data_IF_383170062916
#
_entry.id   IF_383170062916
#
_cell.length_a   1.000
_cell.length_b   1.000
_cell.length_c   1.000
_cell.angle_alpha   90.00
_cell.angle_beta   90.00
_cell.angle_gamma   90.00
#
_symmetry.space_group_name_H-M   'P 1'
#
loop_
_entity.id
_entity.type
_entity.pdbx_description
1 polymer ?
#
# COMPACT_ATOMS: atom_id res chain seq x y z
N UNK A 1 -26.24 38.70 9.45
CA UNK A 1 -24.80 38.75 9.24
C UNK A 1 -24.44 36.70 9.80
N UNK A 2 -23.68 36.78 8.94
CA UNK A 2 -22.80 35.06 9.42
C UNK A 2 -21.76 35.02 9.92
N UNK A 3 -21.50 33.99 10.66
CA UNK A 3 -20.28 33.82 10.67
C UNK A 3 -20.61 32.78 12.09
N UNK A 4 -20.12 31.49 11.62
CA UNK A 4 -19.44 29.76 11.81
C UNK A 4 -18.86 29.05 11.44
N UNK A 5 -17.77 29.59 11.04
CA UNK A 5 -17.17 28.68 10.12
C UNK A 5 -16.00 27.88 11.01
N UNK A 6 -15.90 26.88 10.94
CA UNK A 6 -14.67 26.20 11.10
C UNK A 6 -13.94 25.89 12.43
N UNK A 7 -14.64 24.61 12.86
CA UNK A 7 -13.95 23.60 13.55
C UNK A 7 -14.62 22.71 14.17
N UNK A 8 -15.14 21.79 13.25
CA UNK A 8 -15.61 20.42 14.45
C UNK A 8 -14.76 20.04 15.18
N UNK A 9 -15.07 20.37 16.41
CA UNK A 9 -14.12 19.95 17.70
C UNK A 9 -13.97 18.68 17.22
N UNK A 10 -13.03 17.73 18.63
CA UNK A 10 -12.80 16.20 18.29
C UNK A 10 -13.35 15.73 18.80
N UNK A 11 -15.07 15.78 18.62
CA UNK A 11 -16.11 14.37 18.94
C UNK A 11 -15.49 12.95 18.21
N UNK A 12 -14.57 12.51 17.79
CA UNK A 12 -14.10 11.13 17.58
C UNK A 12 -13.83 10.27 19.11
N UNK A 13 -13.46 11.36 20.00
CA UNK A 13 -13.16 10.49 21.57
C UNK A 13 -14.09 9.68 21.94
N UNK A 14 -14.57 8.62 21.25
CA UNK A 14 -15.01 7.59 21.59
C UNK A 14 -14.56 6.13 20.73
N UNK A 15 -13.63 5.58 20.71
CA UNK A 15 -13.54 4.13 20.42
C UNK A 15 -12.80 4.00 21.22
N UNK A 16 -12.44 3.84 22.61
CA UNK A 16 -11.60 2.89 23.82
C UNK A 16 -12.68 2.14 24.35
N UNK A 17 -12.28 0.80 23.68
CA UNK A 17 -13.24 -0.17 24.73
C UNK A 17 -11.84 -1.16 24.72
N UNK A 18 -10.79 -1.03 25.69
CA UNK A 18 -10.27 -1.80 26.34
C UNK A 18 -11.35 -2.81 27.49
N UNK A 19 -11.65 -3.65 27.11
CA UNK A 19 -12.42 -4.84 27.59
C UNK A 19 -11.51 -5.09 28.74
N UNK A 20 -12.06 -5.78 30.07
CA UNK A 20 -11.51 -6.52 30.90
C UNK A 20 -10.82 -7.38 30.67
N UNK A 21 -9.29 -7.51 30.09
CA UNK A 21 -8.28 -8.63 30.18
C UNK A 21 -7.54 -7.79 30.36
N UNK A 22 -6.46 -8.80 30.77
CA UNK A 22 -5.15 -8.62 31.01
C UNK A 22 -4.00 -8.55 30.00
N UNK A 23 -4.45 -9.05 28.69
CA UNK A 23 -3.58 -8.83 27.24
C UNK A 23 -4.28 -7.76 26.73
N UNK A 24 -3.41 -7.17 27.09
CA UNK A 24 -3.22 -5.65 25.79
C UNK A 24 -2.65 -6.12 24.54
N UNK A 25 -3.07 -6.30 23.79
CA UNK A 25 -2.51 -6.31 22.03
C UNK A 25 -1.90 -4.90 21.23
N UNK A 26 -2.05 -3.91 22.13
CA UNK A 26 -1.65 -2.74 21.34
C UNK A 26 -0.82 -1.70 23.37
N UNK A 27 0.43 -1.40 23.30
CA UNK A 27 0.61 -0.78 23.76
C UNK A 27 0.57 1.34 23.70
N UNK A 28 1.17 2.00 24.46
CA UNK A 28 1.82 3.53 24.35
C UNK A 28 3.26 3.51 24.78
N UNK A 29 4.04 4.02 24.17
CA UNK A 29 5.23 4.21 24.75
C UNK A 29 5.83 5.62 24.25
N UNK A 30 6.19 6.10 25.28
CA UNK A 30 6.70 7.74 24.90
C UNK A 30 8.04 7.59 25.57
N UNK A 31 8.95 8.14 23.79
CA UNK A 31 9.90 8.23 24.26
C UNK A 31 10.62 9.65 23.68
N UNK A 32 11.69 10.59 24.28
CA UNK A 32 11.51 11.84 24.34
C UNK A 32 10.70 13.01 23.59
N UNK A 33 9.48 12.40 24.44
CA UNK A 33 8.43 13.99 24.40
C UNK A 33 7.17 13.12 23.31
N UNK A 34 7.53 11.73 22.34
CA UNK A 34 6.97 11.76 21.44
C UNK A 34 5.76 10.52 22.27
N UNK A 35 4.86 10.10 21.94
CA UNK A 35 3.69 9.33 21.93
C UNK A 35 3.41 8.19 20.78
N UNK A 36 4.18 7.28 20.68
CA UNK A 36 3.79 6.55 20.01
C UNK A 36 2.50 5.12 20.46
N UNK A 37 1.49 4.36 19.61
CA UNK A 37 1.02 3.64 19.87
C UNK A 37 1.58 2.50 18.79
N UNK A 38 1.65 1.37 19.26
CA UNK A 38 2.22 0.44 18.87
C UNK A 38 1.67 -1.01 19.25
N UNK A 39 1.83 -1.98 18.53
CA UNK A 39 1.17 -3.61 18.61
C UNK A 39 2.58 -4.13 20.33
N UNK A 40 1.77 -4.37 20.92
CA UNK A 40 2.78 -5.36 22.00
C UNK A 40 3.37 -6.57 21.63
N UNK A 41 2.96 -7.00 20.72
CA UNK A 41 4.17 -7.75 20.25
C UNK A 41 4.64 -7.26 18.85
N UNK A 42 5.60 -6.13 18.70
CA UNK A 42 7.03 -5.76 17.80
C UNK A 42 6.68 -6.37 16.25
N UNK A 43 6.93 -7.60 16.24
CA UNK A 43 6.75 -8.75 15.33
C UNK A 43 5.58 -9.38 14.38
N UNK A 44 4.68 -8.72 15.49
CA UNK A 44 2.91 -9.41 14.60
C UNK A 44 2.46 -8.57 13.66
N UNK A 45 2.24 -9.40 12.55
CA UNK A 45 1.69 -8.44 11.38
C UNK A 45 -0.02 -7.96 12.24
N UNK A 46 -0.10 -6.54 11.58
CA UNK A 46 -1.22 -6.48 12.13
C UNK A 46 -2.17 -6.72 10.89
N UNK A 47 -3.43 -7.53 11.29
CA UNK A 47 -4.38 -7.60 10.01
C UNK A 47 -5.70 -6.84 10.41
N UNK A 48 -6.31 -6.30 9.13
CA UNK A 48 -7.51 -5.43 10.10
C UNK A 48 -9.06 -5.67 8.56
N UNK A 49 -9.66 -6.30 9.39
CA UNK A 49 -10.98 -6.89 8.54
C UNK A 49 -11.77 -5.82 7.79
N UNK A 50 -12.09 -4.93 8.29
CA UNK A 50 -12.42 -3.76 8.32
C UNK A 50 -11.63 -2.12 7.86
N UNK A 51 -12.45 -1.30 7.06
CA UNK A 51 -11.96 -0.07 6.65
C UNK A 51 -10.85 0.60 7.24
N UNK A 52 -9.79 1.01 7.35
CA UNK A 52 -8.92 1.65 7.62
C UNK A 52 -9.10 3.35 6.99
N UNK A 53 -9.80 4.65 7.84
CA UNK A 53 -10.14 5.90 7.99
C UNK A 53 -8.99 6.17 8.44
N UNK A 54 -7.82 7.06 7.75
CA UNK A 54 -6.23 7.39 8.23
C UNK A 54 -6.92 9.47 7.89
N UNK A 55 -6.89 10.28 9.05
CA UNK A 55 -7.01 12.16 8.81
C UNK A 55 -5.59 12.18 8.71
N UNK A 56 -4.47 11.45 8.52
CA UNK A 56 -3.02 11.67 8.23
C UNK A 56 -2.96 11.46 6.52
N UNK A 57 -1.49 10.57 7.24
CA UNK A 57 -0.42 10.29 5.99
C UNK A 57 -0.22 8.34 6.56
N UNK A 58 -0.43 7.57 5.82
CA UNK A 58 0.01 6.50 5.99
C UNK A 58 1.81 6.40 5.42
N UNK A 59 2.73 6.18 6.20
CA UNK A 59 3.99 6.56 5.81
C UNK A 59 5.29 5.48 5.86
N UNK A 60 6.10 5.14 4.42
CA UNK A 60 7.16 3.68 4.75
C UNK A 60 8.63 4.42 5.00
N UNK A 61 8.71 4.47 6.16
CA UNK A 61 10.70 4.55 6.47
C UNK A 61 11.16 4.20 5.22
N UNK A 62 12.08 5.25 4.81
CA UNK A 62 12.75 5.14 3.66
C UNK A 62 14.25 5.86 3.97
N UNK A 63 14.35 6.13 4.89
CA UNK A 63 15.83 6.49 5.49
C UNK A 63 16.97 5.66 5.10
N UNK A 64 18.19 6.24 4.47
CA UNK A 64 19.52 5.55 3.98
C UNK A 64 19.90 4.75 4.78
N UNK A 65 19.80 5.26 6.63
CA UNK A 65 20.38 4.15 7.10
C UNK A 65 19.80 3.55 8.14
N UNK A 66 18.09 3.38 7.32
CA UNK A 66 17.55 1.49 7.35
C UNK A 66 17.72 1.30 5.92
N UNK A 67 18.61 0.85 5.52
CA UNK A 67 18.14 0.39 3.77
C UNK A 67 20.01 -0.16 3.76
N UNK A 68 19.91 -1.13 3.24
CA UNK A 68 20.98 -2.49 2.73
C UNK A 68 21.18 -2.60 1.32
N UNK A 69 21.98 -3.07 0.72
CA UNK A 69 22.08 -3.37 -0.68
C UNK A 69 21.77 -2.95 -1.74
N UNK A 70 21.78 -1.20 -1.94
CA UNK A 70 21.10 -0.74 -2.67
C UNK A 70 21.40 -0.63 -4.05
N UNK A 71 20.72 -1.43 -4.78
CA UNK A 71 21.05 -1.20 -6.35
C UNK A 71 19.58 -0.50 -7.13
N UNK A 72 19.94 0.17 -7.98
CA UNK A 72 19.32 0.89 -9.14
C UNK A 72 18.34 -0.66 -9.59
N UNK A 73 16.95 -0.18 -10.47
CA UNK A 73 16.17 -0.79 -10.95
C UNK A 73 16.28 -0.63 -12.16
N UNK A 74 16.33 -2.38 -12.58
CA UNK A 74 16.75 -2.29 -13.84
C UNK A 74 15.02 -2.06 -15.05
N UNK A 75 15.29 -1.71 -16.31
CA UNK A 75 14.11 -1.59 -16.63
C UNK A 75 13.64 -3.19 -17.00
N UNK A 76 14.62 -3.79 -17.25
CA UNK A 76 14.02 -5.43 -17.47
C UNK A 76 12.69 -6.12 -16.15
N UNK A 77 12.90 -5.66 -15.24
CA UNK A 77 11.99 -5.84 -14.26
C UNK A 77 10.68 -5.09 -14.65
N UNK A 78 10.61 -4.17 -15.64
CA UNK A 78 9.07 -3.36 -15.80
C UNK A 78 8.84 -4.24 -17.09
N UNK A 79 9.45 -5.41 -17.46
CA UNK A 79 8.75 -5.66 -18.92
C UNK A 79 7.51 -6.71 -18.61
N UNK A 80 7.30 -7.30 -17.47
CA UNK A 80 6.43 -7.86 -16.95
C UNK A 80 5.55 -7.72 -16.20
N UNK A 81 5.25 -5.75 -16.13
CA UNK A 81 4.35 -5.28 -15.76
C UNK A 81 3.36 -4.92 -16.76
N UNK A 82 3.84 -5.35 -18.27
CA UNK A 82 2.69 -5.53 -19.19
C UNK A 82 2.12 -6.93 -19.13
N UNK A 83 2.39 -7.69 -18.37
CA UNK A 83 1.51 -8.75 -18.51
C UNK A 83 0.74 -8.78 -17.23
N UNK A 84 0.53 -7.83 -15.96
CA UNK A 84 -0.25 -7.72 -15.68
C UNK A 84 -1.98 -6.76 -15.66
N UNK A 85 -3.21 -8.01 -15.39
CA UNK A 85 -4.66 -7.74 -16.11
C UNK A 85 -4.94 -6.88 -15.15
N UNK A 86 -5.00 -5.39 -15.06
CA UNK A 86 -6.19 -4.62 -13.99
C UNK A 86 -8.09 -5.79 -14.17
N UNK A 87 -7.98 -5.80 -13.19
CA UNK A 87 -9.73 -6.27 -12.72
C UNK A 87 -10.27 -5.17 -12.29
N UNK A 88 -11.60 -5.62 -12.63
CA UNK A 88 -13.24 -5.06 -11.70
C UNK A 88 -13.54 -6.25 -10.90
N UNK A 89 -13.88 -6.12 -9.87
CA UNK A 89 -14.39 -7.03 -8.70
C UNK A 89 -15.53 -6.31 -7.60
N UNK A 90 -16.37 -7.73 -7.27
CA UNK A 90 -16.51 -7.58 -5.88
C UNK A 90 -16.25 -8.14 -4.85
N UNK A 91 -16.34 -8.05 -3.32
CA UNK A 91 -15.91 -8.87 -2.79
C UNK A 91 -17.12 -9.69 -2.30
N UNK A 92 -16.91 -11.16 -1.94
CA UNK A 92 -18.12 -12.31 -1.87
C UNK A 92 -18.61 -12.15 -0.79
N UNK A 93 -18.51 -11.51 0.47
CA UNK A 93 -18.86 -10.79 1.77
C UNK A 93 -19.37 -10.08 1.53
N UNK A 94 -19.47 -8.92 0.58
CA UNK A 94 -19.95 -7.74 0.59
C UNK A 94 -21.47 -7.87 -0.05
N UNK A 95 -22.52 -7.45 1.13
CA UNK A 95 -23.69 -7.16 1.26
C UNK A 95 -24.21 -6.29 0.14
N UNK A 96 -23.46 -4.85 -0.18
CA UNK A 96 -23.42 -3.59 -1.14
C UNK A 96 -22.76 -4.53 -2.59
N UNK A 97 -22.56 -5.06 -3.00
CA UNK A 97 -21.61 -5.90 -3.83
C UNK A 97 -20.75 -4.05 -4.80
N UNK A 98 -19.95 -3.39 -3.65
CA UNK A 98 -19.44 -2.23 -4.10
C UNK A 98 -18.52 -3.09 -5.35
N UNK A 99 -18.33 -2.08 -6.06
CA UNK A 99 -17.45 -2.45 -7.60
C UNK A 99 -16.16 -1.58 -6.80
N UNK A 100 -14.85 -2.62 -7.13
CA UNK A 100 -13.24 -2.59 -6.60
C UNK A 100 -12.38 -2.61 -8.00
N UNK A 101 -11.34 -2.01 -8.37
CA UNK A 101 -10.40 -1.87 -9.42
C UNK A 101 -9.05 -2.46 -8.51
N UNK A 102 -8.37 -3.50 -9.23
CA UNK A 102 -7.29 -3.55 -8.16
C UNK A 102 -6.81 -5.04 -9.31
N UNK A 103 -6.09 -5.91 -9.18
CA UNK A 103 -5.24 -7.24 -9.40
C UNK A 103 -5.59 -8.62 -8.93
N UNK A 104 -5.79 -9.40 -9.31
CA UNK A 104 -5.88 -11.27 -8.34
C UNK A 104 -4.16 -11.41 -7.96
N UNK A 105 -4.02 -11.28 -6.53
CA UNK A 105 -2.85 -11.45 -5.94
C UNK A 105 -1.73 -12.34 -6.72
N UNK A 106 -2.85 -13.62 -6.74
CA UNK A 106 -2.08 -15.07 -7.51
C UNK A 106 -1.28 -14.12 -8.90
N UNK A 107 -2.26 -13.90 -9.68
CA UNK A 107 -1.59 -13.70 -11.37
C UNK A 107 -0.55 -12.94 -11.21
N UNK A 108 -0.19 -11.39 -9.63
CA UNK A 108 0.61 -10.68 -9.73
C UNK A 108 1.95 -11.47 -9.27
N UNK A 109 1.94 -12.76 -8.32
CA UNK A 109 2.97 -13.28 -7.69
C UNK A 109 3.51 -13.98 -8.93
N UNK A 110 2.66 -14.73 -10.04
CA UNK A 110 3.81 -15.46 -10.92
C UNK A 110 4.73 -14.31 -11.65
N UNK A 111 4.44 -13.02 -11.64
CA UNK A 111 5.22 -12.05 -12.21
C UNK A 111 6.45 -11.28 -11.52
N UNK A 112 5.62 -11.00 -9.94
CA UNK A 112 6.19 -10.19 -8.75
C UNK A 112 6.26 -10.93 -8.07
N UNK A 113 6.55 -11.59 -7.54
CA UNK A 113 6.37 -12.45 -6.09
C UNK A 113 6.65 -11.68 -4.81
N UNK A 114 7.78 -10.77 -5.20
CA UNK A 114 8.08 -9.56 -3.76
C UNK A 114 6.60 -9.02 -3.59
N UNK A 115 5.89 -7.95 -4.52
CA UNK A 115 4.58 -7.76 -4.27
C UNK A 115 3.89 -8.27 -3.59
N UNK A 116 3.89 -10.03 -3.26
CA UNK A 116 2.27 -10.17 -2.63
C UNK A 116 2.84 -10.87 -1.64
N UNK A 117 2.16 -10.35 -0.25
CA UNK A 117 2.48 -11.06 0.90
C UNK A 117 1.06 -11.89 1.11
N UNK A 118 1.46 -13.06 2.01
CA UNK A 118 0.78 -13.83 2.22
C UNK A 118 0.50 -13.86 3.96
N UNK A 119 -0.72 -13.57 4.40
CA UNK A 119 -1.07 -13.74 6.02
C UNK A 119 -1.55 -14.68 6.07
N UNK A 120 -0.79 -15.89 6.77
CA UNK A 120 -1.77 -16.77 7.63
C UNK A 120 -2.13 -16.77 9.24
N UNK A 121 -3.15 -17.27 9.37
CA UNK A 121 -3.82 -17.21 10.54
C UNK A 121 -4.16 -18.37 11.43
N UNK A 122 -4.13 -18.47 12.20
CA UNK A 122 -5.55 -19.87 12.80
C UNK A 122 -5.73 -19.18 13.95
N UNK A 123 -7.38 -19.30 13.14
CA UNK A 123 -8.66 -19.35 14.41
C UNK A 123 -9.72 -20.18 15.09
N UNK A 124 -9.46 -20.68 16.36
CA UNK A 124 -10.26 -21.70 16.63
C UNK A 124 -10.12 -23.09 15.91
N UNK A 125 -8.78 -23.21 15.72
CA UNK A 125 -8.19 -24.70 14.84
C UNK A 125 -8.08 -24.22 13.17
N UNK A 126 -9.41 -23.66 13.24
CA UNK A 126 -9.13 -22.93 11.26
C UNK A 126 -7.93 -22.20 10.87
N UNK A 127 -7.35 -22.62 9.71
CA UNK A 127 -6.50 -22.08 9.14
C UNK A 127 -7.10 -21.04 8.02
N UNK A 128 -7.02 -19.56 8.16
CA UNK A 128 -6.66 -19.33 7.04
C UNK A 128 -5.84 -18.42 6.65
N UNK A 129 -5.53 -18.29 5.15
CA UNK A 129 -4.29 -17.92 4.32
C UNK A 129 -5.03 -16.80 3.30
N UNK A 130 -4.58 -15.56 3.82
CA UNK A 130 -5.35 -14.38 2.69
C UNK A 130 -3.93 -13.56 1.58
N UNK A 131 -4.33 -13.81 0.75
CA UNK A 131 -2.92 -12.82 -0.04
C UNK A 131 -3.36 -11.35 -0.26
N UNK A 132 -2.13 -10.50 -0.15
CA UNK A 132 -2.87 -8.88 -0.87
C UNK A 132 -1.12 -8.66 -1.32
N UNK A 133 -1.75 -7.91 -2.28
CA UNK A 133 -0.73 -7.46 -2.87
C UNK A 133 -0.13 -5.87 -2.38
N UNK A 134 1.25 -5.42 -2.64
CA UNK A 134 2.31 -4.09 -2.18
C UNK A 134 1.46 -3.16 -3.13
N UNK A 135 0.57 -2.23 -3.46
CA UNK A 135 0.40 -1.14 -4.59
C UNK A 135 1.59 -0.38 -4.46
N UNK A 136 2.56 0.17 -3.12
CA UNK A 136 2.82 1.60 -2.92
C UNK A 136 4.75 0.70 -3.40
N UNK A 137 4.72 -0.52 -3.40
CA UNK A 137 6.33 -0.93 -3.98
C UNK A 137 5.60 -0.91 -5.50
N UNK A 138 4.42 -0.36 -6.14
CA UNK A 138 4.39 -1.04 -7.66
C UNK A 138 4.88 0.61 -8.25
N UNK A 139 5.06 1.37 -7.34
CA UNK A 139 4.97 2.97 -7.67
C UNK A 139 6.46 2.96 -8.78
N UNK A 140 6.84 2.40 -8.02
CA UNK A 140 8.44 2.90 -8.50
C UNK A 140 8.99 2.29 -9.84
N UNK A 141 8.12 1.11 -9.89
CA UNK A 141 8.32 0.50 -10.75
C UNK A 141 7.71 1.17 -12.57
N UNK A 142 6.63 1.68 -12.02
CA UNK A 142 5.48 1.95 -13.10
C UNK A 142 6.17 2.61 -13.20
N UNK A 143 7.15 4.27 -12.23
CA UNK A 143 8.11 5.36 -12.71
C UNK A 143 9.18 5.39 -13.61
N UNK A 144 9.86 3.96 -13.32
CA UNK A 144 10.69 3.46 -14.07
C UNK A 144 10.16 3.59 -15.58
N UNK A 145 8.81 2.78 -15.84
CA UNK A 145 8.57 2.40 -17.40
C UNK A 145 8.07 3.61 -17.83
N UNK A 146 7.80 4.76 -16.82
CA UNK A 146 7.18 6.22 -17.98
C UNK A 146 8.18 7.02 -17.95
N UNK A 147 9.27 6.79 -17.21
CA UNK A 147 11.08 7.42 -17.89
C UNK A 147 11.03 6.57 -18.93
N UNK A 148 10.74 5.61 -19.33
CA UNK A 148 11.86 4.71 -20.37
C UNK A 148 10.73 5.11 -21.94
N UNK A 149 9.69 5.23 -21.59
CA UNK A 149 8.25 5.48 -22.58
C UNK A 149 8.48 6.64 -23.17
N UNK A 150 8.91 7.73 -22.01
CA UNK A 150 9.39 9.27 -22.02
C UNK A 150 10.84 9.79 -22.94
N UNK A 151 11.84 8.78 -22.50
CA UNK A 151 13.11 8.41 -23.77
C UNK A 151 12.27 7.83 -24.88
N UNK A 152 11.57 7.13 -25.50
CA UNK A 152 11.55 6.38 -26.66
C UNK A 152 10.37 7.76 -27.48
N UNK A 153 9.43 8.31 -26.90
CA UNK A 153 9.00 9.40 -27.09
C UNK A 153 9.85 10.68 -27.87
N UNK A 154 10.97 10.95 -27.29
CA UNK A 154 11.55 11.87 -27.55
C UNK A 154 12.24 11.53 -28.58
N UNK A 155 12.90 10.32 -28.53
CA UNK A 155 13.67 9.92 -29.54
C UNK A 155 13.25 9.64 -30.85
N UNK A 156 11.86 9.23 -30.76
CA UNK A 156 11.11 9.50 -32.06
C UNK A 156 10.51 10.98 -32.74
N UNK A 157 10.42 11.72 -31.63
CA UNK A 157 10.15 13.29 -31.98
C UNK A 157 11.53 13.73 -32.71
N UNK A 158 12.69 13.20 -32.63
CA UNK A 158 14.10 13.88 -32.73
C UNK A 158 14.74 13.04 -34.13
N UNK A 159 14.11 12.10 -34.12
CA UNK A 159 13.64 11.30 -35.71
C UNK A 159 13.33 12.18 -36.53
N UNK A 160 11.80 12.14 -36.18
CA UNK A 160 10.65 12.85 -37.00
C UNK A 160 11.08 14.56 -37.46
N UNK A 161 12.20 15.08 -36.19
CA UNK A 161 11.91 16.81 -36.77
C UNK A 161 13.13 16.60 -38.00
N UNK A 162 14.39 15.61 -37.86
CA UNK A 162 15.64 15.66 -39.03
C UNK A 162 14.94 15.12 -40.46
N UNK A 163 13.52 14.85 -40.37
CA UNK A 163 12.86 14.16 -41.74
C UNK A 163 11.97 15.00 -42.61
N UNK A 164 11.59 15.67 -41.68
CA UNK A 164 11.16 17.39 -42.13
C UNK A 164 12.23 18.67 -42.86
N UNK A 165 13.17 18.54 -42.72
CA UNK A 165 14.05 19.46 -42.67
C UNK A 165 14.68 18.96 -44.63
N UNK A 166 14.42 17.72 -45.15
CA UNK A 166 14.86 17.43 -46.54
C UNK A 166 13.99 17.72 -47.71
#
# INVERSE_FOLDING_TARGET
MANYGGRQGPTSAYQKFFTYSNDYTWNYSTTNGQTLLKPVNSKATVYISGDLFVGGSINNPSDFNLKDNIEELRLSLTDNLMNLVPKKYTYKDDEKQKTHYGFIAQEVEEHFPSLVNTVSATVNDTEFSIKSVNYLEMIPLLLLKIKDLQRQIDSLVAIMGKTGEK
#
